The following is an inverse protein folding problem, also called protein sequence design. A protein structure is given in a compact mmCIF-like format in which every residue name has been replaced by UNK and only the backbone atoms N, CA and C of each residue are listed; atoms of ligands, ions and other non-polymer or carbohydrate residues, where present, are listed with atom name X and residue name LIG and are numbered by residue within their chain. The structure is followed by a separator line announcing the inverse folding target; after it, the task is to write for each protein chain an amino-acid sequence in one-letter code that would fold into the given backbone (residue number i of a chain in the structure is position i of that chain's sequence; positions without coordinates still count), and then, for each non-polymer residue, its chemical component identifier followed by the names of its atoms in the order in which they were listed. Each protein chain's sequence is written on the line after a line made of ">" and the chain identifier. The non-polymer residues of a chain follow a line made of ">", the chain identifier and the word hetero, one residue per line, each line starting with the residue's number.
data_IF_676997546188
#
_entry.id   IF_676997546188
#
_cell.length_a   1.000
_cell.length_b   1.000
_cell.length_c   1.000
_cell.angle_alpha   90.00
_cell.angle_beta   90.00
_cell.angle_gamma   90.00
#
_symmetry.space_group_name_H-M   'P 1'
#
loop_
_entity.id
_entity.type
_entity.pdbx_description
1 polymer ?
#
# COMPACT_ATOMS: atom_id res chain seq x y z
N UNK A 1 -27.06 -9.48 1.96
CA UNK A 1 -26.59 -10.66 2.16
C UNK A 1 -24.74 -10.42 1.35
N UNK A 2 -24.27 -9.98 0.54
CA UNK A 2 -23.19 -9.30 -0.14
C UNK A 2 -22.66 -8.70 1.14
N UNK A 3 -22.68 -8.13 1.96
CA UNK A 3 -21.90 -7.26 3.07
C UNK A 3 -21.07 -8.20 4.14
N UNK A 4 -21.43 -9.54 4.29
CA UNK A 4 -20.90 -10.53 4.97
C UNK A 4 -19.56 -11.37 3.81
N UNK A 5 -20.15 -11.29 2.66
CA UNK A 5 -19.32 -12.44 2.05
C UNK A 5 -17.87 -11.74 2.28
N UNK A 6 -17.47 -10.54 2.30
CA UNK A 6 -15.98 -9.93 2.78
C UNK A 6 -14.99 -10.03 3.90
N UNK A 7 -16.10 -10.38 5.07
CA UNK A 7 -15.49 -10.78 6.21
C UNK A 7 -15.33 -12.37 6.14
N UNK A 8 -16.63 -12.92 6.09
CA UNK A 8 -16.16 -14.58 5.43
C UNK A 8 -14.88 -14.48 5.18
N UNK A 9 -14.69 -13.75 4.02
CA UNK A 9 -13.28 -14.41 3.26
C UNK A 9 -12.18 -14.04 3.39
N UNK A 10 -12.22 -12.90 4.43
CA UNK A 10 -10.57 -12.57 5.00
C UNK A 10 -10.73 -13.39 6.69
N UNK A 11 -11.53 -13.67 6.84
CA UNK A 11 -11.32 -14.41 8.11
C UNK A 11 -10.97 -15.91 7.97
N UNK A 12 -11.60 -16.48 7.06
CA UNK A 12 -11.07 -18.11 6.64
C UNK A 12 -9.53 -17.72 5.94
N UNK A 13 -9.59 -16.15 5.21
CA UNK A 13 -8.14 -16.64 4.25
C UNK A 13 -7.21 -16.59 5.56
N UNK A 14 -7.57 -15.71 7.06
CA UNK A 14 -6.52 -15.58 8.21
C UNK A 14 -6.22 -16.59 8.70
N UNK A 15 -7.61 -17.57 9.01
CA UNK A 15 -7.54 -19.23 9.65
C UNK A 15 -6.56 -19.61 9.11
N UNK A 16 -6.36 -19.97 7.75
CA UNK A 16 -6.01 -21.17 6.73
C UNK A 16 -4.40 -20.04 6.97
N UNK A 17 -4.21 -18.89 7.26
CA UNK A 17 -2.56 -18.74 6.94
C UNK A 17 -1.95 -18.93 8.52
N UNK A 18 -3.50 -18.61 9.73
CA UNK A 18 -2.59 -18.56 11.10
C UNK A 18 -1.66 -20.11 11.25
N UNK A 19 -1.56 -21.29 11.19
CA UNK A 19 -1.15 -22.23 11.18
C UNK A 19 0.92 -22.14 10.55
N UNK A 20 0.73 -21.11 9.88
CA UNK A 20 1.99 -21.29 8.85
C UNK A 20 1.63 -22.07 7.54
N UNK A 21 1.79 -21.41 6.47
CA UNK A 21 1.40 -22.06 4.72
C UNK A 21 3.10 -22.05 4.75
N UNK A 22 3.42 -23.40 3.97
CA UNK A 22 4.46 -23.67 2.94
C UNK A 22 4.50 -22.66 2.05
N UNK A 23 6.01 -22.07 1.83
CA UNK A 23 6.04 -21.38 0.67
C UNK A 23 6.25 -21.58 -0.53
N UNK A 24 5.38 -23.06 -0.90
CA UNK A 24 4.96 -23.28 -1.83
C UNK A 24 3.48 -22.42 -2.29
N UNK A 25 2.56 -23.06 -1.20
CA UNK A 25 1.21 -22.27 -1.03
C UNK A 25 1.23 -20.99 -0.88
N UNK A 26 2.03 -20.05 -0.61
CA UNK A 26 2.09 -18.84 -0.70
C UNK A 26 2.47 -18.23 -1.77
N UNK A 27 3.37 -18.66 -2.35
CA UNK A 27 3.31 -18.45 -3.79
C UNK A 27 2.53 -18.75 -4.76
N UNK A 28 1.89 -19.74 -4.70
CA UNK A 28 0.18 -20.36 -5.86
C UNK A 28 -0.54 -18.94 -4.89
N UNK A 29 -0.42 -18.62 -3.75
CA UNK A 29 -1.68 -17.66 -3.41
C UNK A 29 -1.39 -16.46 -3.96
N UNK A 30 0.08 -16.11 -4.09
CA UNK A 30 0.19 -14.66 -4.80
C UNK A 30 -0.08 -14.58 -6.15
N UNK A 31 0.47 -15.71 -7.14
CA UNK A 31 0.18 -15.73 -8.08
C UNK A 31 -1.34 -16.04 -8.85
N UNK A 32 -1.97 -16.36 -7.84
CA UNK A 32 -4.05 -16.55 -7.84
C UNK A 32 -4.15 -14.98 -7.40
N UNK A 33 -3.95 -14.26 -6.77
CA UNK A 33 -4.19 -12.96 -6.35
C UNK A 33 -4.01 -12.25 -7.22
N UNK A 34 -2.33 -12.10 -8.12
CA UNK A 34 -2.24 -11.38 -9.16
C UNK A 34 -3.27 -11.65 -10.28
N UNK A 35 -3.47 -12.96 -10.81
CA UNK A 35 -4.22 -12.99 -12.10
C UNK A 35 -5.66 -12.52 -11.60
N UNK A 36 -6.04 -12.87 -10.62
CA UNK A 36 -7.52 -12.20 -10.21
C UNK A 36 -7.78 -10.77 -10.66
N UNK A 37 -6.45 -10.22 -9.78
CA UNK A 37 -6.24 -8.90 -9.81
C UNK A 37 -6.21 -8.10 -11.49
N UNK A 38 -5.85 -8.65 -11.79
CA UNK A 38 -5.22 -8.86 -13.74
C UNK A 38 -6.62 -8.44 -14.17
N UNK A 39 -7.54 -9.55 -13.99
CA UNK A 39 -8.81 -9.94 -14.35
C UNK A 39 -9.81 -9.29 -13.82
N UNK A 40 -9.19 -8.46 -12.68
CA UNK A 40 -10.84 -7.40 -11.89
C UNK A 40 -10.79 -6.28 -12.82
N UNK A 41 -9.15 -5.80 -13.08
CA UNK A 41 -8.81 -4.63 -13.48
C UNK A 41 -9.12 -4.47 -15.06
N UNK A 42 -9.29 -5.90 -15.85
CA UNK A 42 -9.70 -5.98 -16.91
C UNK A 42 -11.69 -5.42 -16.93
N UNK A 43 -12.07 -6.46 -16.25
CA UNK A 43 -13.69 -6.75 -16.24
C UNK A 43 -14.28 -5.10 -15.75
N UNK A 44 -13.47 -4.29 -14.67
CA UNK A 44 -13.86 -3.07 -14.19
C UNK A 44 -13.54 -2.04 -15.62
N UNK A 45 -12.27 -2.26 -16.29
CA UNK A 45 -12.13 -1.33 -17.72
C UNK A 45 -13.43 -1.92 -18.84
N UNK A 46 -13.39 -2.99 -18.68
CA UNK A 46 -14.93 -3.57 -19.49
C UNK A 46 -16.08 -2.90 -19.38
N UNK A 47 -16.52 -2.74 -18.45
CA UNK A 47 -17.57 -2.00 -17.66
C UNK A 47 -17.91 -0.76 -17.25
N UNK A 48 -16.47 0.08 -17.84
CA UNK A 48 -16.35 1.53 -18.37
C UNK A 48 -16.36 1.81 -19.11
N UNK A 49 -15.75 1.36 -20.36
CA UNK A 49 -16.31 1.03 -21.79
C UNK A 49 -17.84 0.61 -22.13
N UNK A 50 -18.39 -0.02 -21.88
CA UNK A 50 -19.55 -0.78 -22.59
C UNK A 50 -20.54 0.59 -21.55
N UNK A 51 -20.27 1.59 -20.89
CA UNK A 51 -20.96 2.14 -20.24
C UNK A 51 -21.09 3.98 -20.68
N UNK A 52 -22.12 3.60 -21.79
CA UNK A 52 -21.77 5.46 -22.51
C UNK A 52 -21.95 6.60 -21.52
N UNK A 53 -22.68 6.59 -20.19
CA UNK A 53 -22.74 7.58 -19.05
C UNK A 53 -21.32 8.27 -18.59
N UNK A 54 -20.79 6.57 -18.45
CA UNK A 54 -19.44 7.11 -17.72
C UNK A 54 -18.38 7.60 -18.69
N UNK A 55 -18.63 7.42 -20.05
CA UNK A 55 -17.29 7.62 -21.23
C UNK A 55 -17.84 8.94 -21.37
N UNK A 56 -19.16 9.17 -21.73
CA UNK A 56 -19.16 10.90 -21.33
C UNK A 56 -18.83 11.83 -20.49
N UNK A 57 -18.97 11.36 -19.51
CA UNK A 57 -18.40 11.98 -18.17
C UNK A 57 -17.18 11.82 -17.89
N UNK A 58 -16.68 11.32 -18.38
CA UNK A 58 -15.29 10.17 -17.82
C UNK A 58 -14.16 11.82 -17.21
N UNK A 59 -14.11 12.98 -17.95
CA UNK A 59 -13.51 13.58 -18.12
C UNK A 59 -13.97 15.04 -16.73
N UNK A 60 -15.10 15.21 -16.42
CA UNK A 60 -15.86 15.39 -15.25
C UNK A 60 -15.62 14.38 -14.21
N UNK A 61 -16.01 13.32 -14.13
CA UNK A 61 -15.57 12.08 -13.01
C UNK A 61 -14.24 12.39 -12.54
N UNK A 62 -13.10 12.26 -13.89
CA UNK A 62 -11.79 12.83 -13.50
C UNK A 62 -11.07 13.49 -12.71
N UNK A 63 -11.63 15.12 -13.05
CA UNK A 63 -11.12 15.99 -12.42
C UNK A 63 -11.67 15.42 -10.95
N UNK A 64 -13.16 15.58 -10.65
CA UNK A 64 -13.65 15.64 -9.53
C UNK A 64 -13.06 14.68 -8.49
N UNK A 65 -12.56 13.61 -8.91
CA UNK A 65 -11.28 12.41 -8.20
C UNK A 65 -10.32 12.99 -8.02
N UNK A 66 -9.81 13.87 -8.92
CA UNK A 66 -8.27 14.30 -8.88
C UNK A 66 -8.19 15.03 -6.92
N UNK A 67 -9.82 15.92 -7.39
CA UNK A 67 -9.72 16.69 -5.88
C UNK A 67 -9.79 16.14 -4.97
N UNK A 68 -10.84 15.17 -4.92
CA UNK A 68 -11.04 14.46 -4.07
C UNK A 68 -9.74 13.46 -3.44
N UNK A 69 -8.97 13.17 -4.03
CA UNK A 69 -8.09 12.36 -3.91
C UNK A 69 -6.53 13.35 -3.23
N UNK A 70 -6.73 14.63 -3.63
CA UNK A 70 -5.62 15.88 -3.29
C UNK A 70 -6.24 16.48 -1.98
N UNK A 71 -7.26 16.61 -1.63
CA UNK A 71 -8.03 16.76 -0.29
C UNK A 71 -7.53 15.70 0.72
N UNK A 72 -7.84 14.08 0.20
CA UNK A 72 -7.49 13.01 1.19
C UNK A 72 -6.48 13.40 1.84
N UNK A 73 -5.49 13.51 0.46
CA UNK A 73 -4.00 13.68 0.97
C UNK A 73 -3.69 14.63 2.01
N UNK A 74 -4.10 15.56 1.85
CA UNK A 74 -4.09 17.13 2.78
C UNK A 74 -4.59 16.61 3.88
N UNK A 75 -6.11 16.18 4.19
CA UNK A 75 -5.92 16.61 5.37
C UNK A 75 -5.35 15.19 6.37
N UNK A 76 -5.32 14.09 5.06
CA UNK A 76 -4.20 12.92 6.07
C UNK A 76 -3.03 13.67 6.70
N UNK A 77 -2.53 14.54 5.45
CA UNK A 77 -1.29 14.73 6.09
C UNK A 77 -1.22 15.79 7.46
N UNK A 78 -2.47 16.56 7.39
CA UNK A 78 -3.03 17.33 8.20
C UNK A 78 -2.77 16.95 9.66
N UNK A 79 -3.98 16.05 9.54
CA UNK A 79 -4.23 14.73 11.06
C UNK A 79 -2.82 14.05 11.64
N UNK A 80 -1.87 13.73 10.36
CA UNK A 80 -0.67 12.58 10.28
C UNK A 80 0.27 14.67 11.61
N UNK A 81 0.19 14.95 10.77
CA UNK A 81 1.01 16.74 11.83
C UNK A 81 1.32 16.89 13.02
N UNK A 82 -0.63 16.95 13.17
CA UNK A 82 -1.15 16.56 14.49
C UNK A 82 -0.72 15.95 15.31
N UNK A 83 -1.15 14.93 14.93
CA UNK A 83 -0.62 13.48 15.38
C UNK A 83 0.87 13.52 16.41
N UNK A 84 1.73 13.55 14.88
CA UNK A 84 3.13 13.63 15.47
C UNK A 84 3.40 14.49 16.39
N UNK A 85 3.00 15.64 16.44
CA UNK A 85 3.07 17.03 17.35
C UNK A 85 2.66 16.85 18.59
N UNK A 86 1.33 16.16 18.90
CA UNK A 86 0.67 15.68 20.60
C UNK A 86 1.20 14.47 20.66
N UNK A 87 1.04 13.23 19.55
CA UNK A 87 1.25 12.02 20.84
C UNK A 87 2.77 11.05 20.46
N UNK A 88 3.24 11.13 19.43
CA UNK A 88 4.21 10.22 18.41
C UNK A 88 5.19 11.28 18.03
N UNK A 89 6.01 11.81 18.25
CA UNK A 89 7.01 12.36 17.78
C UNK A 89 8.22 11.56 17.09
N UNK A 90 8.09 11.15 15.17
CA UNK A 90 8.40 10.44 14.45
C UNK A 90 10.28 10.60 14.47
N UNK A 91 10.14 12.27 14.76
CA UNK A 91 12.13 11.93 15.40
C UNK A 91 12.46 11.71 15.93
N UNK A 92 11.99 11.10 17.45
CA UNK A 92 12.60 10.39 17.92
C UNK A 92 12.49 9.37 18.11
N UNK A 93 11.49 8.62 17.97
CA UNK A 93 11.65 7.39 17.28
C UNK A 93 12.90 6.74 16.26
N UNK A 94 13.07 7.82 15.52
CA UNK A 94 13.92 7.64 14.27
C UNK A 94 15.59 7.93 15.01
N UNK A 95 15.91 8.99 15.68
CA UNK A 95 16.58 8.77 16.99
C UNK A 95 16.94 7.60 17.61
N UNK A 96 16.01 6.93 18.09
CA UNK A 96 16.06 5.36 19.20
C UNK A 96 16.39 4.49 18.20
N UNK A 97 16.22 4.61 16.93
CA UNK A 97 16.54 3.17 15.85
C UNK A 97 17.80 3.44 15.53
N UNK A 98 18.20 4.76 15.30
CA UNK A 98 19.26 4.98 14.68
C UNK A 98 20.58 4.65 15.59
N UNK A 99 20.65 4.92 17.13
CA UNK A 99 20.96 4.82 18.32
C UNK A 99 20.95 3.01 18.79
N UNK A 100 19.76 2.02 18.36
CA UNK A 100 19.98 0.74 18.56
C UNK A 100 20.81 -0.08 17.63
N UNK A 101 20.54 0.65 16.08
CA UNK A 101 21.80 -0.02 14.71
C UNK A 101 22.76 0.62 15.04
N UNK A 102 23.17 1.39 15.87
CA UNK A 102 24.60 1.69 16.43
C UNK A 102 25.46 1.24 17.00
N UNK A 103 24.54 0.68 17.90
CA UNK A 103 25.20 -0.12 19.53
C UNK A 103 25.16 -1.64 18.77
N UNK A 104 23.98 -2.01 18.20
CA UNK A 104 24.66 -2.77 17.05
C UNK A 104 25.86 -3.94 16.70
N UNK A 105 25.85 -2.47 15.65
CA UNK A 105 27.21 -2.05 15.03
C UNK A 105 27.98 -2.55 15.96
N UNK A 106 28.52 -1.54 17.13
CA UNK A 106 29.55 -1.73 17.73
C UNK A 106 29.53 -2.76 18.23
N UNK A 107 28.79 -4.07 18.89
CA UNK A 107 28.81 -5.19 19.51
C UNK A 107 29.29 -6.16 18.93
N UNK A 108 28.95 -6.23 17.17
CA UNK A 108 29.53 -6.76 16.02
C UNK A 108 31.11 -6.53 15.77
N UNK A 109 31.07 -5.45 16.05
CA UNK A 109 32.54 -4.82 15.73
C UNK A 109 33.97 -5.51 17.01
N UNK A 110 33.47 -5.35 18.16
CA UNK A 110 33.87 -5.57 19.12
C UNK A 110 33.97 -7.54 19.35
N UNK A 111 32.82 -8.05 18.82
CA UNK A 111 32.53 -9.64 18.39
C UNK A 111 33.80 -9.86 17.73
N UNK A 112 34.20 -9.12 16.47
CA UNK A 112 34.95 -9.16 15.35
C UNK A 112 36.53 -9.46 15.82
N UNK A 113 36.91 -8.31 17.11
CA UNK A 113 37.53 -8.21 17.32
C UNK A 113 38.20 -9.50 18.20
N UNK A 114 37.75 -9.69 18.84
CA UNK A 114 37.59 -10.95 20.11
C UNK A 114 38.01 -12.22 19.45
N UNK A 115 37.84 -12.07 18.54
CA UNK A 115 37.93 -13.63 17.39
C UNK A 115 39.24 -13.74 16.47
N UNK A 116 39.84 -13.26 16.61
CA UNK A 116 41.11 -12.79 16.19
C UNK A 116 42.06 -13.77 16.96
N UNK A 117 42.60 -14.84 15.94
CA UNK A 117 43.78 -15.68 16.78
C UNK A 117 45.16 -14.89 16.77
N UNK A 118 45.69 -14.72 18.41
CA UNK A 118 47.18 -14.02 18.62
C UNK A 118 47.81 -15.23 17.67
N UNK A 119 47.97 -14.43 16.46
CA UNK A 119 49.26 -15.08 15.64
C UNK A 119 50.61 -14.67 16.07
N UNK A 120 51.26 -15.54 16.41
CA UNK A 120 52.88 -15.21 16.77
C UNK A 120 53.50 -15.58 15.57
N UNK A 121 54.56 -14.67 15.25
CA UNK A 121 55.42 -14.72 14.12
C UNK A 121 55.62 -16.09 13.30
N UNK A 122 55.44 -15.14 11.69
CA UNK A 122 56.31 -16.10 10.76
C UNK A 122 56.30 -14.84 9.39
N UNK A 123 57.42 -14.14 8.95
CA UNK A 123 57.86 -12.86 7.60
C UNK A 123 57.29 -12.76 7.10
N UNK A 124 57.14 -11.64 6.25
CA UNK A 124 57.66 -10.81 5.01
C UNK A 124 57.01 -12.16 3.83
N UNK A 125 55.41 -11.07 3.24
CA UNK A 125 55.67 -10.58 1.76
C UNK A 125 54.85 -9.69 1.44
N UNK A 126 55.28 -8.57 1.05
CA UNK A 126 54.64 -7.30 0.71
C UNK A 126 54.22 -7.79 -1.02
N UNK A 127 52.80 -7.41 -0.55
CA UNK A 127 51.75 -7.39 -2.31
C UNK A 127 50.64 -5.84 -1.97
N UNK A 128 50.86 -5.14 -2.71
CA UNK A 128 50.06 -4.33 -2.49
C UNK A 128 48.45 -5.15 -3.33
N UNK A 129 47.66 -4.42 -2.61
CA UNK A 129 46.33 -4.25 -3.18
C UNK A 129 45.50 -2.90 -2.92
N UNK A 130 45.15 -1.98 -3.82
CA UNK A 130 44.65 -1.21 -3.71
C UNK A 130 42.91 -1.32 -2.61
N UNK A 131 42.85 -0.85 -2.15
CA UNK A 131 41.52 -1.12 -1.17
C UNK A 131 40.44 0.27 -1.30
N UNK A 132 39.47 -0.43 -2.43
CA UNK A 132 38.58 0.35 -2.70
C UNK A 132 36.89 0.88 -1.34
N UNK A 133 37.08 1.77 -0.33
CA UNK A 133 36.27 1.64 0.31
C UNK A 133 34.54 1.55 -0.07
N UNK A 134 34.23 0.45 0.76
CA UNK A 134 32.94 -0.17 0.23
C UNK A 134 32.09 -0.70 1.41
N UNK A 135 31.97 0.46 2.00
CA UNK A 135 31.43 0.44 3.72
C UNK A 135 29.89 0.78 3.85
N UNK A 136 29.24 0.94 2.28
CA UNK A 136 27.72 1.49 2.58
C UNK A 136 27.08 0.50 2.25
N UNK A 137 27.04 -0.56 1.51
CA UNK A 137 26.72 -1.94 1.01
C UNK A 137 26.00 -3.08 2.22
N UNK A 138 26.65 -3.13 3.53
CA UNK A 138 26.25 -4.07 4.48
C UNK A 138 25.52 -3.58 5.23
N UNK A 139 24.78 -2.66 5.49
CA UNK A 139 24.09 -1.74 6.41
C UNK A 139 22.33 -1.54 5.38
N UNK A 140 22.64 -1.80 4.30
CA UNK A 140 21.73 -1.53 3.10
C UNK A 140 21.01 -3.47 2.83
N UNK A 141 21.80 -4.26 2.83
CA UNK A 141 21.54 -5.44 2.81
C UNK A 141 21.05 -6.58 3.96
N UNK A 142 20.97 -5.42 5.39
CA UNK A 142 20.72 -6.38 6.34
C UNK A 142 19.44 -5.90 6.71
N UNK A 143 18.78 -4.37 6.18
CA UNK A 143 17.70 -3.99 6.15
C UNK A 143 16.68 -4.31 4.95
N UNK A 144 16.87 -5.37 3.57
CA UNK A 144 16.46 -5.42 2.68
C UNK A 144 16.23 -6.53 3.04
N UNK A 145 16.98 -7.30 4.07
CA UNK A 145 16.38 -8.81 4.28
C UNK A 145 14.52 -8.87 5.16
N UNK A 146 15.01 -7.82 6.21
CA UNK A 146 13.11 -7.74 6.92
C UNK A 146 12.10 -7.16 5.87
N UNK A 147 12.21 -7.16 4.07
CA UNK A 147 11.76 -6.67 3.97
C UNK A 147 10.70 -7.53 3.00
N UNK A 148 9.31 -7.67 2.85
CA UNK A 148 8.91 -8.53 2.24
C UNK A 148 9.59 -9.25 0.62
N UNK A 149 9.62 -10.56 0.57
CA UNK A 149 10.47 -10.82 -0.74
C UNK A 149 10.14 -9.61 -2.10
N UNK A 150 8.59 -9.25 -2.47
CA UNK A 150 8.36 -8.38 -3.30
C UNK A 150 9.24 -7.11 -3.22
N UNK A 151 9.47 -6.58 -2.00
CA UNK A 151 10.69 -5.55 -1.66
C UNK A 151 11.66 -5.83 -2.26
N UNK A 152 12.26 -6.66 -1.91
CA UNK A 152 13.79 -7.18 -1.97
C UNK A 152 13.97 -7.41 -3.68
N UNK A 153 12.96 -7.70 -4.49
CA UNK A 153 13.16 -7.97 -5.61
C UNK A 153 13.16 -6.61 -6.28
N UNK A 154 12.49 -5.62 -6.02
CA UNK A 154 12.95 -4.32 -6.62
C UNK A 154 14.03 -3.43 -6.49
N UNK A 155 14.83 -3.62 -4.94
CA UNK A 155 15.56 -2.90 -5.24
C UNK A 155 16.98 -3.60 -6.14
N UNK A 156 17.10 -4.77 -6.31
CA UNK A 156 17.50 -5.50 -6.83
C UNK A 156 17.81 -4.69 -8.78
N UNK A 157 16.68 -3.86 -8.79
CA UNK A 157 16.57 -3.85 -9.93
C UNK A 157 17.02 -1.98 -10.57
N UNK A 158 17.40 -1.44 -9.77
CA UNK A 158 17.92 -0.08 -9.15
C UNK A 158 16.93 0.80 -10.36
N UNK A 159 16.10 1.44 -9.52
CA UNK A 159 14.73 2.35 -9.46
C UNK A 159 13.98 2.85 -10.59
N UNK A 160 13.66 1.57 -11.01
CA UNK A 160 12.40 1.93 -11.96
C UNK A 160 11.28 1.29 -11.33
N UNK A 161 10.43 2.65 -11.46
CA UNK A 161 9.03 2.37 -11.19
C UNK A 161 8.35 0.63 -11.00
N UNK A 162 7.31 0.39 -9.85
CA UNK A 162 7.46 -0.91 -10.05
C UNK A 162 6.45 -1.30 -11.23
N UNK A 163 6.69 -2.31 -11.90
CA UNK A 163 6.12 -2.65 -13.00
C UNK A 163 4.49 -2.70 -12.87
N UNK A 164 4.12 -3.68 -11.82
CA UNK A 164 2.78 -3.52 -11.02
C UNK A 164 2.02 -1.85 -11.15
N UNK A 165 2.74 -0.89 -11.04
CA UNK A 165 1.75 0.64 -11.01
C UNK A 165 1.69 0.48 -12.38
N UNK A 166 2.74 0.48 -13.14
CA UNK A 166 2.18 0.63 -14.76
C UNK A 166 1.13 -0.22 -15.47
N UNK A 167 1.39 -1.57 -15.42
CA UNK A 167 0.81 -2.71 -15.83
C UNK A 167 -0.76 -2.74 -15.45
N UNK A 168 -0.98 -1.93 -14.37
CA UNK A 168 -2.61 -2.31 -13.68
C UNK A 168 -3.20 -1.09 -14.63
N UNK A 169 -3.38 0.29 -14.56
CA UNK A 169 -3.71 0.86 -15.14
C UNK A 169 -3.75 0.71 -17.09
N UNK A 170 -2.74 -0.02 -17.21
CA UNK A 170 -2.95 -0.95 -18.96
C UNK A 170 -3.52 -1.77 -19.02
N UNK A 171 -4.00 -3.04 -18.14
CA UNK A 171 -4.83 -3.90 -18.14
C UNK A 171 -6.58 -2.80 -18.36
N UNK A 172 -6.59 -1.73 -17.51
CA UNK A 172 -8.00 -0.80 -17.83
C UNK A 172 -8.06 -0.25 -19.00
N UNK A 173 -6.83 0.19 -19.26
CA UNK A 173 -7.29 0.77 -20.83
C UNK A 173 -7.79 -0.42 -21.64
N UNK A 174 -6.83 -1.33 -21.23
CA UNK A 174 -7.22 -2.69 -22.60
C UNK A 174 -8.75 -3.36 -22.25
N UNK A 175 -8.72 -2.86 -21.03
CA UNK A 175 -10.92 -3.36 -20.51
C UNK A 175 -11.30 -2.46 -21.66
N UNK A 176 -11.38 -1.07 -21.18
CA UNK A 176 -11.70 -0.20 -22.21
C UNK A 176 -11.89 0.10 -23.46
N UNK A 177 -10.74 0.04 -23.56
CA UNK A 177 -10.70 -0.34 -25.41
C UNK A 177 -11.32 -1.34 -25.93
N UNK A 178 -11.45 -2.90 -25.49
CA UNK A 178 -12.19 -3.84 -25.59
C UNK A 178 -13.79 -3.69 -25.57
N UNK A 179 -13.77 -2.76 -24.62
CA UNK A 179 -15.48 -2.60 -24.24
C UNK A 179 -15.94 -1.71 -25.03
N UNK A 180 -15.35 -0.74 -25.72
CA UNK A 180 -15.56 0.35 -26.30
C UNK A 180 -15.77 -0.10 -28.00
N UNK A 181 -14.84 -1.28 -28.37
CA UNK A 181 -14.63 -1.65 -29.93
C UNK A 181 -15.52 -3.05 -29.99
N UNK A 182 -15.22 -4.30 -29.38
CA UNK A 182 -15.40 -5.14 -29.74
C UNK A 182 -16.63 -6.03 -28.79
N UNK A 183 -16.87 -5.35 -27.96
CA UNK A 183 -18.43 -6.20 -27.21
C UNK A 183 -19.62 -5.33 -28.23
N UNK A 184 -20.62 -5.49 -28.36
CA UNK A 184 -21.94 -4.78 -28.46
C UNK A 184 -22.39 -4.38 -27.17
N UNK A 185 -22.79 -3.08 -27.36
CA UNK A 185 -23.99 -2.38 -26.04
C UNK A 185 -24.49 -3.54 -25.55
N UNK A 186 -24.72 -3.40 -23.77
CA UNK A 186 -25.90 -4.75 -23.48
C UNK A 186 -25.08 -5.12 -21.94
N UNK A 187 -26.01 -5.20 -20.91
CA UNK A 187 -26.05 -5.73 -20.16
C UNK A 187 -25.25 -7.03 -20.11
N UNK A 188 -23.92 -7.29 -19.92
CA UNK A 188 -23.18 -8.45 -19.60
C UNK A 188 -23.42 -8.92 -18.47
N UNK A 189 -23.96 -10.19 -18.23
CA UNK A 189 -24.51 -10.35 -16.73
C UNK A 189 -23.27 -11.16 -16.35
N UNK A 190 -22.35 -12.01 -17.18
CA UNK A 190 -21.03 -12.56 -16.98
C UNK A 190 -20.04 -11.56 -16.64
N UNK A 191 -19.74 -9.89 -16.80
CA UNK A 191 -19.24 -9.29 -16.47
C UNK A 191 -19.13 -9.40 -14.61
N UNK A 192 -20.49 -9.28 -13.94
CA UNK A 192 -21.01 -8.94 -12.87
C UNK A 192 -20.49 -10.38 -12.08
N UNK A 193 -20.61 -11.41 -12.58
CA UNK A 193 -20.05 -12.79 -12.20
C UNK A 193 -18.50 -12.66 -12.21
N UNK A 194 -17.74 -12.51 -12.86
CA UNK A 194 -16.60 -12.21 -13.44
C UNK A 194 -15.77 -11.27 -11.70
N UNK A 195 -16.49 -10.12 -11.78
CA UNK A 195 -16.07 -9.38 -11.00
C UNK A 195 -16.24 -9.52 -9.74
N UNK A 196 -17.34 -9.82 -8.96
CA UNK A 196 -17.83 -11.20 -7.45
C UNK A 196 -16.52 -12.61 -7.68
N UNK A 197 -15.96 -12.91 -8.34
CA UNK A 197 -15.51 -13.93 -8.34
C UNK A 197 -13.80 -13.66 -8.12
N UNK A 198 -13.64 -12.42 -8.98
CA UNK A 198 -12.83 -11.67 -8.74
C UNK A 198 -12.31 -11.48 -7.40
N UNK A 199 -13.32 -10.49 -6.88
CA UNK A 199 -13.46 -10.11 -5.54
C UNK A 199 -13.58 -11.02 -4.46
N UNK A 200 -14.02 -12.11 -4.60
CA UNK A 200 -13.71 -13.50 -3.55
C UNK A 200 -12.35 -13.77 -3.62
N UNK A 201 -11.30 -13.80 -4.39
CA UNK A 201 -10.27 -14.37 -4.25
C UNK A 201 -9.24 -12.90 -3.71
N UNK A 202 -9.79 -12.35 -3.98
CA UNK A 202 -8.88 -11.05 -3.83
C UNK A 202 -9.02 -10.67 -1.80
N UNK A 203 -10.22 -10.91 -1.24
CA UNK A 203 -10.78 -10.81 -0.37
C UNK A 203 -9.86 -12.00 0.81
N UNK A 204 -10.11 -13.38 0.14
CA UNK A 204 -9.39 -14.44 0.81
C UNK A 204 -7.98 -14.16 0.63
N UNK A 205 -6.85 -13.64 -1.02
CA UNK A 205 -6.05 -13.18 -0.37
C UNK A 205 -5.14 -11.68 0.52
N UNK A 206 -6.19 -11.25 1.08
CA UNK A 206 -6.17 -10.33 2.21
C UNK A 206 -5.92 -10.86 3.49
N UNK A 207 -6.90 -11.67 3.38
CA UNK A 207 -7.00 -12.53 4.51
C UNK A 207 -6.11 -13.59 5.01
N UNK A 208 -5.19 -14.22 3.96
CA UNK A 208 -3.81 -15.04 3.78
C UNK A 208 -2.70 -14.02 4.25
N UNK A 209 -2.79 -12.65 3.47
CA UNK A 209 -1.91 -11.61 3.87
C UNK A 209 -1.98 -11.44 5.29
N UNK A 210 -3.09 -11.00 5.74
CA UNK A 210 -3.17 -10.49 7.60
C UNK A 210 -2.55 -11.89 8.39
N UNK A 211 -2.85 -13.07 8.30
CA UNK A 211 -2.89 -14.37 8.71
C UNK A 211 -0.90 -14.61 8.99
N UNK A 212 -0.29 -14.19 7.65
CA UNK A 212 1.13 -14.62 7.38
C UNK A 212 2.09 -13.10 7.69
N UNK A 213 1.19 -11.62 8.05
CA UNK A 213 2.21 -10.72 8.44
C UNK A 213 2.15 -10.46 9.93
N UNK A 214 2.59 -11.91 10.82
CA UNK A 214 2.75 -11.94 12.46
C UNK A 214 3.63 -11.05 12.67
N UNK A 215 5.04 -10.62 11.77
CA UNK A 215 5.99 -9.78 11.92
C UNK A 215 5.80 -8.29 12.17
N UNK A 216 4.35 -7.77 11.73
CA UNK A 216 3.70 -6.61 11.66
C UNK A 216 3.55 -6.46 13.56
N UNK A 217 2.68 -7.37 13.93
CA UNK A 217 2.41 -7.38 15.23
C UNK A 217 3.53 -7.46 16.32
N UNK A 218 4.44 -8.68 16.39
CA UNK A 218 5.65 -8.01 16.98
C UNK A 218 6.31 -6.90 16.77
N UNK A 219 6.33 -6.31 15.63
CA UNK A 219 7.24 -4.98 15.99
C UNK A 219 6.12 -3.85 16.16
N UNK A 220 4.89 -3.97 15.89
CA UNK A 220 3.98 -2.83 17.18
C UNK A 220 4.14 -3.05 18.40
N UNK A 221 4.30 -4.23 19.15
CA UNK A 221 4.88 -4.41 20.61
C UNK A 221 6.44 -3.95 20.92
N UNK A 222 6.83 -4.39 19.98
CA UNK A 222 8.76 -3.45 19.86
C UNK A 222 8.56 -1.76 19.75
N UNK A 223 7.67 -1.50 19.31
CA UNK A 223 7.73 0.12 18.86
C UNK A 223 6.27 0.81 20.14
N UNK A 224 5.58 -0.27 20.27
CA UNK A 224 4.48 0.60 21.56
C UNK A 224 3.50 0.48 20.25
N UNK A 225 2.15 0.81 21.44
CA UNK A 225 1.24 1.03 20.91
C UNK A 225 0.70 2.63 20.34
N UNK A 226 1.35 3.06 20.35
CA UNK A 226 1.54 4.73 19.64
C UNK A 226 1.82 4.89 18.61
N UNK A 227 2.47 3.43 17.81
CA UNK A 227 2.46 3.69 16.18
C UNK A 227 0.99 3.91 15.82
N UNK A 228 -0.16 2.82 16.31
CA UNK A 228 -1.14 2.94 15.76
C UNK A 228 -1.76 4.02 15.66
N UNK A 229 -1.58 5.32 16.57
CA UNK A 229 -2.22 6.69 16.10
C UNK A 229 -1.83 6.74 14.43
N UNK A 230 -0.94 6.44 14.00
CA UNK A 230 -0.47 7.00 12.63
C UNK A 230 -1.44 6.46 11.10
N UNK A 231 -2.13 5.20 11.69
CA UNK A 231 -3.03 4.58 10.52
C UNK A 231 -4.17 4.81 10.48
N UNK A 232 -4.27 5.16 12.05
CA UNK A 232 -5.91 6.11 12.95
C UNK A 232 -5.65 7.12 12.19
N UNK A 233 -5.00 8.43 12.22
CA UNK A 233 -4.98 9.63 12.11
C UNK A 233 -4.72 9.82 9.94
N UNK A 234 -4.31 8.73 9.42
CA UNK A 234 -4.61 8.72 7.84
C UNK A 234 -5.96 8.66 7.72
N UNK A 235 -6.67 7.81 8.11
CA UNK A 235 -8.08 6.71 8.00
C UNK A 235 -8.69 8.06 8.35
N UNK A 236 -9.02 8.74 9.55
CA UNK A 236 -9.85 9.51 9.66
C UNK A 236 -9.41 11.15 8.95
N UNK A 237 -8.70 11.47 8.54
CA UNK A 237 -8.21 11.75 6.98
C UNK A 237 -8.59 12.43 6.13
N UNK A 238 -8.80 10.45 5.71
CA UNK A 238 -9.16 10.08 4.61
C UNK A 238 -10.97 10.37 4.36
N UNK A 239 -11.72 10.14 5.53
CA UNK A 239 -12.79 10.83 5.87
C UNK A 239 -13.09 11.81 5.95
N UNK A 240 -12.27 12.45 6.20
CA UNK A 240 -12.65 13.96 6.37
C UNK A 240 -12.72 14.54 5.06
N UNK A 241 -11.41 14.54 4.25
CA UNK A 241 -11.44 14.56 3.05
C UNK A 241 -12.39 14.41 1.74
N UNK A 242 -12.90 13.32 2.18
CA UNK A 242 -13.70 12.60 1.28
C UNK A 242 -15.04 13.17 1.58
N UNK A 243 -15.29 13.22 2.79
CA UNK A 243 -16.81 14.55 3.45
C UNK A 243 -16.72 15.64 2.84
N UNK A 244 -15.47 16.41 3.44
CA UNK A 244 -15.32 17.85 2.86
C UNK A 244 -15.56 17.97 0.97
N UNK A 245 -14.73 16.77 0.42
CA UNK A 245 -15.03 17.19 -1.20
C UNK A 245 -16.74 16.95 -1.87
N UNK A 246 -17.01 15.75 -0.48
CA UNK A 246 -18.37 15.42 -1.28
C UNK A 246 -19.06 16.58 -1.49
N UNK A 247 -19.14 17.30 -0.72
CA UNK A 247 -20.00 18.33 -0.05
C UNK A 247 -19.98 19.84 -1.30
N UNK A 248 -18.76 19.56 -1.26
CA UNK A 248 -18.05 21.11 -2.54
C UNK A 248 -18.06 20.92 -3.98
N UNK A 249 -18.08 19.47 -4.40
CA UNK A 249 -18.25 19.16 -5.71
C UNK A 249 -19.63 18.48 -6.31
N UNK A 250 -20.33 18.05 -5.14
CA UNK A 250 -22.07 17.34 -5.21
C UNK A 250 -21.60 16.13 -5.75
N UNK A 251 -20.93 15.88 -5.83
CA UNK A 251 -20.97 14.25 -5.42
C UNK A 251 -21.82 13.29 -4.54
N UNK A 252 -22.04 12.66 -4.37
CA UNK A 252 -22.71 11.76 -3.47
C UNK A 252 -22.01 11.62 -2.43
N UNK A 253 -22.45 11.47 -1.36
CA UNK A 253 -21.31 11.65 0.02
C UNK A 253 -20.73 10.53 -0.08
N UNK A 254 -21.55 8.77 -0.12
CA UNK A 254 -21.07 7.44 0.11
C UNK A 254 -20.30 7.22 -0.19
N UNK A 255 -20.28 7.76 -2.31
CA UNK A 255 -19.04 7.87 -2.88
C UNK A 255 -17.51 8.34 -2.77
N UNK A 256 -17.96 9.51 -2.43
CA UNK A 256 -16.74 10.44 -2.16
C UNK A 256 -16.13 9.81 -0.60
N UNK A 257 -16.64 10.15 0.28
CA UNK A 257 -16.12 9.06 1.58
C UNK A 257 -15.46 7.52 1.95
N UNK A 258 -16.63 6.88 0.73
CA UNK A 258 -15.63 5.39 0.69
C UNK A 258 -14.53 5.72 -0.37
N UNK A 259 -14.81 6.24 -1.35
CA UNK A 259 -13.65 6.48 -2.35
C UNK A 259 -12.58 6.57 -1.69
N UNK A 260 -12.45 7.78 -1.39
CA UNK A 260 -11.36 8.49 0.19
C UNK A 260 -10.64 7.56 0.80
N UNK A 261 -11.75 6.74 1.83
CA UNK A 261 -11.10 5.74 2.26
C UNK A 261 -10.66 4.38 2.35
N UNK A 262 -10.42 4.35 0.35
CA UNK A 262 -10.00 2.95 0.06
C UNK A 262 -8.46 3.20 0.31
N UNK A 263 -7.77 4.33 0.80
CA UNK A 263 -6.58 4.66 1.24
C UNK A 263 -5.46 4.31 0.39
N UNK A 264 -5.32 4.34 -1.06
CA UNK A 264 -4.58 3.63 -2.28
C UNK A 264 -4.55 2.27 -2.20
N UNK A 265 -5.82 1.31 -1.78
CA UNK A 265 -5.94 0.14 -2.53
C UNK A 265 -7.14 0.15 -3.37
N UNK A 266 -6.89 0.57 -4.32
CA UNK A 266 -7.34 1.25 -5.56
C UNK A 266 -8.40 -0.02 -6.26
N UNK A 267 -7.28 -1.33 -6.27
CA UNK A 267 -8.22 -2.57 -6.93
C UNK A 267 -9.58 -2.46 -5.92
N UNK A 268 -9.51 -2.92 -4.60
CA UNK A 268 -10.13 -3.36 -3.88
C UNK A 268 -11.62 -2.39 -3.90
N UNK A 269 -11.25 -1.12 -3.73
CA UNK A 269 -12.19 0.19 -3.61
C UNK A 269 -12.94 0.29 -4.80
N UNK A 270 -12.45 0.29 -6.03
CA UNK A 270 -12.96 0.61 -7.24
C UNK A 270 -13.79 -1.02 -7.31
N UNK A 271 -13.67 -2.22 -7.34
CA UNK A 271 -14.46 -3.38 -7.49
C UNK A 271 -15.47 -3.46 -6.46
N UNK A 272 -15.37 -2.96 -5.31
CA UNK A 272 -16.23 -3.18 -4.27
C UNK A 272 -17.42 -2.56 -4.52
N UNK A 273 -16.85 -1.07 -4.92
CA UNK A 273 -17.57 0.34 -5.07
C UNK A 273 -18.95 0.12 -6.14
N UNK A 274 -18.01 -1.10 -7.35
CA UNK A 274 -19.08 -1.07 -8.33
C UNK A 274 -19.79 -2.54 -7.70
N UNK A 275 -19.72 -3.21 -7.18
CA UNK A 275 -20.56 -4.07 -7.02
C UNK A 275 -22.12 -3.60 -6.12
N UNK A 276 -21.07 -2.30 -5.08
CA UNK A 276 -21.91 -1.90 -3.93
C UNK A 276 -23.47 -0.99 -4.14
N UNK A 277 -23.02 -0.45 -5.64
CA UNK A 277 -23.09 0.99 -6.58
C UNK A 277 -23.22 1.47 -7.58
N UNK A 278 -22.65 0.54 -8.50
CA UNK A 278 -22.49 0.06 -9.76
C UNK A 278 -21.58 0.92 -10.16
N UNK A 279 -21.23 1.18 -11.63
CA UNK A 279 -20.08 1.12 -12.51
C UNK A 279 -19.35 2.97 -11.89
N UNK A 280 -20.64 3.79 -11.85
CA UNK A 280 -19.78 5.32 -11.65
C UNK A 280 -19.10 5.33 -10.79
N UNK A 281 -19.64 4.44 -9.35
CA UNK A 281 -19.36 4.85 -8.12
C UNK A 281 -17.66 3.63 -7.97
N UNK A 282 -17.82 2.49 -8.82
CA UNK A 282 -16.71 2.15 -9.01
C UNK A 282 -15.78 2.80 -9.33
N UNK A 283 -16.01 3.90 -10.79
CA UNK A 283 -14.38 5.00 -11.16
C UNK A 283 -14.17 5.67 -9.92
N UNK A 284 -15.15 6.07 -9.74
CA UNK A 284 -14.78 6.91 -8.27
C UNK A 284 -13.70 6.46 -7.54
N UNK A 285 -13.96 4.94 -6.89
CA UNK A 285 -13.06 4.10 -6.18
C UNK A 285 -11.57 3.67 -6.31
N UNK A 286 -11.37 3.84 -8.05
CA UNK A 286 -10.79 3.75 -8.20
C UNK A 286 -9.73 4.48 -8.44
N UNK A 287 -10.44 5.74 -9.52
CA UNK A 287 -9.45 6.50 -10.00
C UNK A 287 -8.71 7.80 -8.80
N UNK A 288 -9.86 7.58 -7.39
CA UNK A 288 -9.23 8.59 -6.06
C UNK A 288 -7.90 8.09 -5.93
N UNK A 289 -7.96 6.06 -5.97
CA UNK A 289 -7.14 5.57 -5.15
C UNK A 289 -5.39 5.39 -6.14
N UNK A 290 -5.47 5.54 -7.38
CA UNK A 290 -4.82 5.45 -8.25
C UNK A 290 -4.05 7.08 -8.33
N UNK A 291 -5.13 7.69 -8.16
CA UNK A 291 -4.45 9.66 -7.86
C UNK A 291 -3.95 9.55 -6.71
N UNK A 292 -4.01 9.16 -6.36
CA UNK A 292 -3.16 9.43 -4.41
C UNK A 292 -1.89 8.84 -5.04
N UNK A 293 -1.35 7.71 -5.08
CA UNK A 293 -0.25 6.91 -5.49
C UNK A 293 0.67 7.84 -6.29
N UNK A 294 0.10 8.44 -7.56
CA UNK A 294 0.37 9.67 -8.51
C UNK A 294 0.78 10.66 -7.51
N UNK A 295 -0.44 11.34 -7.06
CA UNK A 295 -0.14 12.58 -6.39
C UNK A 295 1.09 12.30 -5.42
N UNK A 296 1.62 11.26 -4.59
CA UNK A 296 2.17 10.72 -3.96
C UNK A 296 3.15 10.92 -4.00
N UNK A 297 3.76 10.43 -5.04
CA UNK A 297 5.50 10.20 -5.76
C UNK A 297 5.19 12.08 -6.24
N UNK A 298 4.79 12.30 -6.67
CA UNK A 298 5.16 14.03 -7.39
C UNK A 298 5.43 14.82 -6.05
N UNK A 299 4.64 14.57 -4.87
CA UNK A 299 4.61 15.83 -3.89
C UNK A 299 5.59 15.25 -3.02
N UNK A 300 6.60 14.04 -3.08
CA UNK A 300 7.41 13.44 -1.89
C UNK A 300 8.29 14.79 -1.20
N UNK A 301 9.07 15.61 -2.50
CA UNK A 301 9.86 16.77 -2.06
C UNK A 301 9.10 17.60 -1.03
N UNK A 302 7.82 17.85 -1.33
CA UNK A 302 7.42 18.62 -0.44
C UNK A 302 7.05 18.04 0.93
N UNK A 303 6.02 17.08 1.08
CA UNK A 303 5.82 16.16 1.79
C UNK A 303 6.82 16.13 3.09
N UNK A 304 7.81 15.83 2.18
CA UNK A 304 9.26 15.17 2.73
C UNK A 304 9.53 16.97 3.72
N UNK A 305 9.52 17.92 3.44
CA UNK A 305 9.40 19.07 4.03
C UNK A 305 8.92 19.43 5.54
N UNK A 306 7.49 18.94 5.20
CA UNK A 306 6.37 19.41 6.59
C UNK A 306 6.47 18.70 7.39
N UNK A 307 6.94 17.07 7.28
CA UNK A 307 7.17 16.38 8.44
C UNK A 307 7.45 14.96 8.30
N UNK A 308 7.94 14.10 8.59
CA UNK A 308 8.57 12.80 8.63
C UNK A 308 7.41 11.79 8.24
N UNK A 309 6.04 12.29 8.66
CA UNK A 309 5.19 11.45 8.73
C UNK A 309 4.13 11.38 7.85
N UNK A 310 4.56 13.22 6.87
CA UNK A 310 3.81 13.35 5.72
C UNK A 310 3.89 12.61 4.29
N UNK A 311 5.24 12.05 4.10
CA UNK A 311 4.95 10.89 3.13
C UNK A 311 4.54 9.60 3.14
N UNK A 312 4.93 9.05 4.84
CA UNK A 312 3.78 8.26 4.61
C UNK A 312 2.32 7.89 5.28
N UNK A 313 1.96 9.61 5.24
CA UNK A 313 0.63 9.78 5.31
C UNK A 313 -0.35 9.69 3.78
N UNK A 314 0.33 9.98 3.05
CA UNK A 314 0.15 10.91 1.83
C UNK A 314 0.48 9.30 1.03
N UNK A 315 1.31 8.05 1.08
CA UNK A 315 1.54 6.78 0.72
C UNK A 315 0.45 5.75 1.19
N UNK A 316 0.14 6.33 2.42
CA UNK A 316 -1.23 5.33 3.30
C UNK A 316 -1.02 3.79 3.09
N UNK A 317 -1.99 2.77 2.60
CA UNK A 317 -1.75 2.13 1.80
C UNK A 317 -0.92 1.29 1.26
N UNK A 318 -0.47 1.87 0.30
CA UNK A 318 0.64 1.86 -0.75
C UNK A 318 1.65 1.56 -0.03
N UNK A 319 1.90 2.47 0.89
CA UNK A 319 3.01 2.36 1.59
C UNK A 319 3.44 0.40 1.75
N UNK A 320 2.58 -0.34 2.01
CA UNK A 320 3.07 -1.67 2.18
C UNK A 320 4.10 -2.08 1.21
N UNK A 321 3.51 -1.67 -0.57
CA UNK A 321 3.99 -2.13 -1.28
C UNK A 321 4.33 -1.00 -2.26
N UNK A 322 3.61 -0.49 -3.35
CA UNK A 322 4.26 0.18 -4.20
C UNK A 322 4.92 1.43 -4.06
N UNK A 323 4.34 2.30 -2.89
CA UNK A 323 5.16 3.46 -2.10
C UNK A 323 6.14 3.20 -1.43
N UNK A 324 6.18 1.63 -0.87
CA UNK A 324 7.34 1.78 0.24
C UNK A 324 8.56 2.68 -0.27
N UNK A 325 9.05 2.01 -1.16
CA UNK A 325 10.54 2.30 -1.57
C UNK A 325 10.30 3.89 -1.72
N UNK A 326 9.63 4.92 -2.62
CA UNK A 326 10.19 5.73 -2.98
C UNK A 326 9.65 6.53 -1.21
N UNK A 327 8.80 6.08 -0.66
CA UNK A 327 7.94 6.66 0.73
C UNK A 327 9.51 6.78 1.90
N UNK A 328 9.84 5.27 1.86
CA UNK A 328 11.49 4.77 2.65
C UNK A 328 12.54 6.12 1.72
N UNK A 329 13.20 6.14 1.02
CA UNK A 329 13.87 6.87 0.67
C UNK A 329 13.63 8.70 1.15
N UNK A 330 12.14 9.33 0.85
CA UNK A 330 12.01 10.16 1.47
C UNK A 330 11.95 10.60 3.17
N UNK A 331 11.90 9.31 3.83
CA UNK A 331 11.43 9.51 5.22
C UNK A 331 12.93 9.42 5.91
N UNK A 332 13.51 8.31 5.21
CA UNK A 332 15.09 7.60 5.83
C UNK A 332 15.01 6.29 5.89
N UNK A 333 15.14 5.69 5.93
CA UNK A 333 15.39 3.93 5.88
C UNK A 333 15.01 3.30 7.30
N UNK A 334 15.63 4.17 8.29
CA UNK A 334 15.37 3.49 9.73
C UNK A 334 13.85 3.97 9.77
N UNK A 335 12.71 4.71 9.30
CA UNK A 335 11.47 4.95 9.19
C UNK A 335 10.73 4.20 8.20
N UNK A 336 11.22 3.59 7.05
CA UNK A 336 11.18 2.73 6.45
C UNK A 336 9.58 1.42 7.06
N UNK A 337 10.22 1.29 8.11
CA UNK A 337 9.44 0.06 8.94
C UNK A 337 8.11 0.55 9.25
N UNK A 338 8.62 1.61 9.56
CA UNK A 338 6.90 2.62 10.46
C UNK A 338 5.84 2.91 9.56
N UNK A 339 6.67 3.18 7.87
CA UNK A 339 6.10 3.14 6.55
C UNK A 339 5.41 1.77 5.75
N UNK A 340 5.90 0.70 6.38
CA UNK A 340 5.35 -0.71 5.93
C UNK A 340 4.32 -1.02 6.63
N UNK A 341 4.55 -0.83 8.19
CA UNK A 341 3.80 -0.83 9.45
C UNK A 341 2.46 -0.63 9.07
N UNK A 342 2.42 0.62 8.98
CA UNK A 342 1.49 1.67 8.96
C UNK A 342 0.76 1.40 7.15
N UNK A 343 1.26 1.13 6.21
CA UNK A 343 0.78 0.75 4.72
C UNK A 343 0.24 -0.76 5.19
N UNK A 344 0.42 -1.38 5.93
CA UNK A 344 -0.02 -2.94 6.33
C UNK A 344 -1.43 -2.74 7.19
N UNK A 345 -0.94 -2.16 7.87
CA UNK A 345 -2.62 -1.67 8.50
C UNK A 345 -3.35 -1.22 7.73
N UNK A 346 -3.38 0.28 7.10
CA UNK A 346 -4.45 0.71 6.35
C UNK A 346 -5.04 0.13 5.25
N UNK A 347 -4.36 -0.84 4.81
CA UNK A 347 -4.36 -1.92 3.49
C UNK A 347 -5.13 -2.64 4.21
N UNK A 348 -5.21 -3.63 4.92
CA UNK A 348 -6.19 -4.33 5.95
C UNK A 348 -7.23 -3.87 6.60
N UNK A 349 -7.34 -2.47 6.87
CA UNK A 349 -8.40 -2.22 7.65
C UNK A 349 -8.76 -2.09 6.37
N UNK A 350 -8.90 -1.99 4.78
CA UNK A 350 -10.33 -1.30 3.59
C UNK A 350 -10.92 -2.80 3.21
N UNK A 351 -10.56 -3.47 3.50
CA UNK A 351 -11.49 -4.71 3.10
C UNK A 351 -12.16 -4.83 4.36
N UNK A 352 -12.13 -4.49 5.61
CA UNK A 352 -13.24 -4.43 6.32
C UNK A 352 -14.01 -3.12 6.66
N UNK A 353 -13.68 -2.08 6.59
CA UNK A 353 -14.18 -1.04 6.24
C UNK A 353 -15.07 -0.93 5.33
N UNK A 354 -14.63 -0.89 4.31
CA UNK A 354 -15.75 -0.83 2.54
C UNK A 354 -17.15 -1.35 2.98
N UNK A 355 -16.82 -2.59 3.69
CA UNK A 355 -18.56 -3.27 3.51
C UNK A 355 -19.35 -2.72 4.88
N UNK A 356 -17.99 -2.06 5.65
CA UNK A 356 -19.02 -1.57 7.00
C UNK A 356 -19.52 -0.30 6.60
N UNK A 357 -18.78 0.51 5.94
CA UNK A 357 -19.22 1.64 5.56
C UNK A 357 -20.48 1.57 4.56
N UNK A 358 -20.40 0.92 3.18
CA UNK A 358 -22.04 0.74 2.95
C UNK A 358 -22.95 0.11 3.34
N UNK A 359 -22.54 -0.30 4.82
CA UNK A 359 -23.81 -0.96 5.86
C UNK A 359 -24.23 0.37 6.42
N UNK A 360 -23.13 1.47 6.98
CA UNK A 360 -23.59 2.68 7.76
C UNK A 360 -24.31 3.78 6.36
N UNK A 361 -23.69 3.62 5.11
CA UNK A 361 -24.32 4.72 4.37
C UNK A 361 -25.45 4.39 3.90
N UNK A 362 -26.19 3.08 3.85
CA UNK A 362 -27.35 2.35 3.25
C UNK A 362 -27.52 2.08 1.71
#
# INVERSE_FOLDING_TARGET
>A
MFIYIPFICVTLGAVISWRGLPPRVLRVSDMIMNTALMLLMTVIGLNIGLSETVMKNLGRIGIKCLLISLAAIACSVALTVLCERTVMPLEKIRLALLREKQEAARQNRDAGRGALPRAENAGSKQEDATGECGDTKGGIAQQVSLLPENAQTEEAQGGSFSPLLILMPLFILLGILIGCFALPKGEAAWLDTLLTVSLFFLYTGAGIILGTNKEVFTYIKKLGLRILFLPLSIFAGCLLGGFLMGVLLDVPLKWSVLSASGMGYYSMSGAFLTEAYGIEAGVYGFIVNVSRDVFTVALLPLLSKISKGSPIASGAGGCMDTMLIPVSKAVGPELGLVALISGTITTLAVPIWLPLGVALFG
#
